data_IF_580668054080
#
_entry.id   IF_580668054080
#
_cell.length_a   1.000
_cell.length_b   1.000
_cell.length_c   1.000
_cell.angle_alpha   90.00
_cell.angle_beta   90.00
_cell.angle_gamma   90.00
#
_symmetry.space_group_name_H-M   'P 1'
#
loop_
_entity.id
_entity.type
_entity.pdbx_description
1 polymer ?
#
# COMPACT_ATOMS: atom_id res chain seq x y z
N UNK A 1 11.62 0.05 -9.06
CA UNK A 1 11.35 -1.38 -9.06
C UNK A 1 10.38 -1.58 -8.95
N UNK A 2 9.71 -0.57 -8.56
CA UNK A 2 7.84 -0.61 -7.98
C UNK A 2 7.11 -0.76 -9.10
N UNK A 3 7.06 -1.24 -10.30
CA UNK A 3 6.70 -0.77 -11.47
C UNK A 3 5.32 -1.85 -11.54
N UNK A 4 6.27 -3.27 -11.27
CA UNK A 4 5.79 -4.79 -11.47
C UNK A 4 5.26 -4.85 -9.95
N UNK A 5 5.06 -4.44 -9.32
CA UNK A 5 4.33 -5.06 -8.08
C UNK A 5 2.54 -4.76 -8.55
N UNK A 6 1.83 -5.74 -7.85
CA UNK A 6 0.17 -5.54 -8.09
C UNK A 6 0.07 -4.77 -7.17
N UNK A 7 -1.15 -4.02 -7.64
CA UNK A 7 -2.17 -2.87 -6.36
C UNK A 7 -2.54 -3.99 -5.35
N UNK A 8 -2.63 -2.98 -4.01
CA UNK A 8 -3.69 -3.71 -3.24
C UNK A 8 -4.77 -2.55 -2.92
N UNK A 9 -5.88 -3.13 -2.46
CA UNK A 9 -7.06 -2.37 -1.93
C UNK A 9 -7.04 -2.02 -0.98
N UNK A 10 -7.88 -0.96 -0.88
CA UNK A 10 -8.08 -0.74 0.76
C UNK A 10 -8.10 -2.48 1.81
N UNK A 11 -9.43 -3.23 1.47
CA UNK A 11 -9.77 -4.26 2.19
C UNK A 11 -8.02 -5.29 2.88
N UNK A 12 -7.48 -5.19 1.32
CA UNK A 12 -6.00 -5.50 1.44
C UNK A 12 -5.12 -4.90 2.30
N UNK A 13 -4.99 -3.86 2.28
CA UNK A 13 -4.37 -2.94 2.86
C UNK A 13 -5.00 -3.03 4.77
N UNK A 14 -5.66 -3.39 4.74
CA UNK A 14 -6.21 -3.13 6.66
C UNK A 14 -6.35 -4.68 6.98
N UNK A 15 -6.32 -5.50 6.08
CA UNK A 15 -5.96 -6.72 6.24
C UNK A 15 -4.55 -7.58 6.56
N UNK A 16 -3.86 -6.70 5.61
CA UNK A 16 -2.67 -7.14 5.56
C UNK A 16 -1.74 -6.17 7.04
N UNK A 17 -2.49 -4.98 7.62
CA UNK A 17 -1.72 -4.14 8.96
C UNK A 17 -2.56 -4.71 10.08
N UNK A 18 -3.48 -5.09 9.98
CA UNK A 18 -3.96 -6.26 11.57
C UNK A 18 -3.79 -7.44 11.47
N UNK A 19 -3.27 -8.02 10.38
CA UNK A 19 -2.25 -9.50 10.36
C UNK A 19 -0.59 -9.32 10.77
N UNK A 20 -0.19 -7.43 10.68
CA UNK A 20 1.17 -7.32 11.23
C UNK A 20 2.17 -7.33 9.99
N UNK A 21 1.45 -6.97 9.14
CA UNK A 21 1.95 -6.18 7.36
C UNK A 21 2.06 -4.52 8.02
N UNK A 22 3.36 -3.71 6.96
CA UNK A 22 3.48 -2.87 7.27
C UNK A 22 3.15 -2.33 5.99
N UNK A 23 3.02 -0.88 6.11
CA UNK A 23 2.75 0.29 4.82
C UNK A 23 3.66 1.31 4.83
N UNK A 24 4.46 1.56 3.79
CA UNK A 24 6.08 2.14 3.99
C UNK A 24 5.26 3.60 2.88
N UNK A 25 6.02 4.65 3.13
CA UNK A 25 5.72 5.44 1.73
C UNK A 25 6.90 5.63 0.80
N UNK A 26 6.52 5.56 -0.46
CA UNK A 26 7.63 4.96 -1.22
C UNK A 26 8.70 6.64 -1.85
N UNK A 27 9.97 6.48 -1.89
CA UNK A 27 10.90 7.68 -2.37
C UNK A 27 10.32 8.29 -3.42
N UNK A 28 9.52 7.93 -4.02
CA UNK A 28 9.27 8.25 -5.76
C UNK A 28 7.70 7.81 -5.93
N UNK A 29 6.48 8.82 -5.87
CA UNK A 29 5.70 8.73 -6.12
C UNK A 29 5.67 8.42 -7.88
N UNK A 30 4.58 7.44 -8.18
CA UNK A 30 4.32 7.94 -10.05
C UNK A 30 3.05 7.52 -9.98
N UNK A 31 2.40 7.68 -11.63
CA UNK A 31 1.01 7.35 -12.07
C UNK A 31 0.64 5.93 -12.85
N UNK A 32 -0.12 5.53 -13.00
CA UNK A 32 -0.41 4.40 -13.61
C UNK A 32 -2.00 4.18 -13.56
N UNK A 33 -2.19 4.00 -14.50
CA UNK A 33 -3.95 3.15 -15.10
C UNK A 33 -5.14 4.24 -13.92
N UNK A 34 -4.92 5.26 -14.03
CA UNK A 34 -5.87 6.53 -13.55
C UNK A 34 -4.98 6.78 -11.76
N UNK A 35 -4.48 6.09 -11.60
CA UNK A 35 -3.90 5.94 -10.03
C UNK A 35 -2.55 6.55 -9.54
N UNK A 36 -2.41 7.10 -8.53
CA UNK A 36 -0.90 7.73 -7.78
C UNK A 36 -0.91 6.96 -6.76
N UNK A 37 0.65 5.75 -7.53
CA UNK A 37 1.02 5.06 -6.21
C UNK A 37 2.41 5.65 -5.32
N UNK A 38 2.03 5.90 -3.96
CA UNK A 38 2.56 6.77 -2.82
C UNK A 38 3.60 5.82 -2.25
N UNK A 39 2.78 4.46 -1.95
CA UNK A 39 2.99 3.80 -0.69
C UNK A 39 3.33 2.48 -1.16
N UNK A 40 4.36 1.41 -0.36
CA UNK A 40 4.06 0.05 -0.31
C UNK A 40 3.67 -0.76 0.73
N UNK A 41 3.00 -1.78 0.51
CA UNK A 41 2.10 -2.48 1.74
C UNK A 41 3.31 -3.99 1.55
N UNK A 42 3.93 -4.20 2.48
CA UNK A 42 4.37 -4.97 3.04
C UNK A 42 3.79 -6.05 3.93
N UNK A 43 3.49 -7.46 3.46
CA UNK A 43 3.00 -8.02 4.45
C UNK A 43 3.79 -9.11 5.29
N UNK A 44 2.99 -9.39 6.49
CA UNK A 44 3.72 -10.47 7.53
C UNK A 44 4.70 -11.22 6.61
N UNK A 45 4.42 -11.99 5.85
CA UNK A 45 4.91 -13.17 4.65
C UNK A 45 5.81 -12.37 3.85
N UNK A 46 6.43 -11.14 3.68
CA UNK A 46 6.98 -10.59 2.59
C UNK A 46 6.75 -10.33 1.03
N UNK A 47 5.42 -10.40 1.28
CA UNK A 47 4.62 -10.03 -0.23
C UNK A 47 4.31 -8.80 0.09
N UNK A 48 4.78 -7.63 -1.42
CA UNK A 48 4.96 -6.17 -1.51
C UNK A 48 3.64 -6.50 -2.57
N UNK A 49 2.82 -5.19 -2.61
CA UNK A 49 2.04 -4.49 -3.08
C UNK A 49 2.18 -3.01 -3.02
N UNK A 50 1.97 -2.55 -4.22
CA UNK A 50 1.64 -0.92 -4.26
C UNK A 50 0.41 0.01 -4.24
N UNK A 51 0.28 0.58 -3.00
CA UNK A 51 -0.98 1.41 -2.81
C UNK A 51 -0.99 2.67 -3.31
N UNK A 52 -2.46 2.68 -3.75
CA UNK A 52 -2.38 4.16 -4.32
C UNK A 52 -2.85 5.52 -3.50
N UNK A 53 -2.50 6.73 -3.54
CA UNK A 53 -3.05 7.72 -2.45
C UNK A 53 -4.33 7.78 -2.10
N UNK A 54 -5.46 7.32 -3.12
CA UNK A 54 -6.83 6.84 -2.62
C UNK A 54 -6.80 5.86 -1.41
N UNK A 55 -6.02 4.72 -1.87
CA UNK A 55 -6.71 3.69 -0.70
C UNK A 55 -5.67 4.77 0.53
N UNK A 56 -5.03 4.82 0.22
CA UNK A 56 -4.11 5.44 1.58
C UNK A 56 -5.20 6.40 2.48
N UNK A 57 -5.91 7.10 1.99
CA UNK A 57 -6.76 8.06 2.62
C UNK A 57 -7.87 7.68 3.18
N UNK A 58 -8.19 5.96 3.02
CA UNK A 58 -9.49 5.25 2.89
C UNK A 58 -9.01 4.53 4.07
N UNK A 59 -7.57 4.27 4.61
CA UNK A 59 -6.97 3.30 5.64
C UNK A 59 -6.58 4.73 6.49
N UNK A 60 -7.42 4.34 7.61
CA UNK A 60 -7.11 5.02 8.55
C UNK A 60 -5.67 5.36 9.34
N UNK A 61 -5.38 6.04 9.91
CA UNK A 61 -3.71 6.12 10.48
C UNK A 61 -3.73 4.89 11.47
N UNK A 62 -2.45 4.11 11.89
CA UNK A 62 -2.64 3.11 13.15
C UNK A 62 -2.47 3.73 14.29
N UNK A 63 -3.75 3.60 15.01
CA UNK A 63 -4.21 3.90 16.11
C UNK A 63 -3.15 3.49 17.03
N UNK A 64 -2.50 4.51 17.53
CA UNK A 64 -1.46 4.82 18.80
C UNK A 64 -1.67 3.69 19.62
#
# INVERSE_FOLDING_TARGET
MYHNLKSAGVDQVLRAISAGGSVVAMATSFYSGGYTYTHVLTTKSGAQYRVSKQVMRAVPPPTE
#
